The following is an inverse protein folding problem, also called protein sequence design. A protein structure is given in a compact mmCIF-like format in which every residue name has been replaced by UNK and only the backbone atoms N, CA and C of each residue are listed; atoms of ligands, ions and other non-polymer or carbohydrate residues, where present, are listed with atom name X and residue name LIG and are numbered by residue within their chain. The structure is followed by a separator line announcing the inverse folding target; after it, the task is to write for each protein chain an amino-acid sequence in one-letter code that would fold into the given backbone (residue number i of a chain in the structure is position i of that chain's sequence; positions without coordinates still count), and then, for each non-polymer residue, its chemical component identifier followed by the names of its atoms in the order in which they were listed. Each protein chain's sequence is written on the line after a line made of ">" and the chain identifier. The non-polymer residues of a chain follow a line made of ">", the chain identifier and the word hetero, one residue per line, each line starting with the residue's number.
data_IF_653690772418
#
_entry.id   IF_653690772418
#
_cell.length_a   1.000
_cell.length_b   1.000
_cell.length_c   1.000
_cell.angle_alpha   90.00
_cell.angle_beta   90.00
_cell.angle_gamma   90.00
#
_symmetry.space_group_name_H-M   'P 1'
#
loop_
_entity.id
_entity.type
_entity.pdbx_description
1 polymer ?
#
# COMPACT_ATOMS: atom_id res chain seq x y z
N UNK A 1 -19.64 -24.54 -25.59
CA UNK A 1 -20.80 -23.80 -24.89
C UNK A 1 -20.13 -23.16 -23.92
N UNK A 2 -19.62 -21.50 -24.29
CA UNK A 2 -19.33 -20.59 -22.68
C UNK A 2 -19.58 -19.24 -23.08
N UNK A 3 -20.86 -19.07 -21.93
CA UNK A 3 -21.07 -17.86 -22.17
C UNK A 3 -21.77 -16.89 -20.39
N UNK A 4 -21.43 -18.32 -19.40
CA UNK A 4 -21.48 -18.15 -18.19
C UNK A 4 -20.74 -16.80 -17.39
N UNK A 5 -19.50 -17.11 -17.90
CA UNK A 5 -18.16 -16.49 -17.08
C UNK A 5 -18.46 -15.30 -17.36
N UNK A 6 -18.90 -14.84 -18.49
CA UNK A 6 -18.97 -13.37 -18.28
C UNK A 6 -19.94 -12.44 -18.31
N UNK A 7 -20.99 -13.11 -17.80
CA UNK A 7 -22.50 -12.30 -17.01
C UNK A 7 -22.24 -11.92 -15.41
N UNK A 8 -21.44 -13.10 -15.07
CA UNK A 8 -21.51 -12.86 -13.61
C UNK A 8 -20.01 -12.20 -12.86
N UNK A 9 -19.18 -12.22 -13.68
CA UNK A 9 -18.21 -10.52 -13.78
C UNK A 9 -18.75 -9.46 -14.39
N UNK A 10 -19.70 -9.51 -15.43
CA UNK A 10 -20.59 -8.14 -15.64
C UNK A 10 -20.98 -7.91 -14.46
N UNK A 11 -21.83 -8.45 -14.07
CA UNK A 11 -23.12 -8.29 -12.90
C UNK A 11 -22.42 -7.56 -11.22
N UNK A 12 -21.26 -8.89 -10.97
CA UNK A 12 -20.39 -8.22 -9.87
C UNK A 12 -19.89 -6.72 -10.12
N UNK A 13 -19.14 -6.66 -11.04
CA UNK A 13 -18.68 -5.29 -12.05
C UNK A 13 -19.67 -4.61 -11.83
N UNK A 14 -20.60 -4.61 -12.21
CA UNK A 14 -21.86 -3.54 -12.02
C UNK A 14 -22.35 -3.22 -11.09
N UNK A 15 -22.00 -4.15 -9.97
CA UNK A 15 -22.62 -4.14 -8.54
C UNK A 15 -21.39 -3.01 -7.48
N UNK A 16 -20.71 -3.23 -8.01
CA UNK A 16 -19.40 -2.23 -7.47
C UNK A 16 -20.09 -0.55 -7.87
N UNK A 17 -20.23 -0.51 -9.32
CA UNK A 17 -20.54 0.37 -10.06
C UNK A 17 -21.80 0.93 -9.68
N UNK A 18 -22.52 0.51 -9.28
CA UNK A 18 -23.77 1.12 -8.81
C UNK A 18 -23.91 1.92 -7.96
N UNK A 19 -22.43 0.99 -6.63
CA UNK A 19 -22.65 1.76 -5.25
C UNK A 19 -21.75 2.53 -5.72
N UNK A 20 -21.55 3.16 -6.34
CA UNK A 20 -20.16 4.21 -6.95
C UNK A 20 -21.19 5.38 -7.76
N UNK A 21 -22.09 5.06 -8.59
CA UNK A 21 -23.33 5.99 -9.12
C UNK A 21 -23.17 7.15 -8.57
N UNK A 22 -23.02 8.36 -9.17
CA UNK A 22 -22.95 10.25 -8.58
C UNK A 22 -24.59 10.09 -8.08
N UNK A 23 -25.71 9.84 -8.17
CA UNK A 23 -26.77 9.85 -8.14
C UNK A 23 -27.15 8.90 -6.61
N UNK A 24 -26.92 8.30 -6.23
CA UNK A 24 -27.03 7.61 -4.76
C UNK A 24 -25.95 7.98 -3.85
N UNK A 25 -26.40 7.70 -2.35
CA UNK A 25 -25.50 8.15 -1.43
C UNK A 25 -24.16 6.69 -1.58
N UNK A 26 -23.30 7.40 -1.87
CA UNK A 26 -21.89 6.28 -2.11
C UNK A 26 -21.79 5.80 -0.77
N UNK A 27 -22.52 4.17 -0.95
CA UNK A 27 -22.10 3.39 0.31
C UNK A 27 -20.80 2.86 0.24
N UNK A 28 -20.22 3.85 1.29
CA UNK A 28 -18.33 3.66 1.35
C UNK A 28 -18.23 2.46 2.58
N UNK A 29 -16.87 2.19 2.19
CA UNK A 29 -16.72 0.71 3.39
C UNK A 29 -16.83 1.43 4.47
N UNK A 30 -17.35 0.59 5.60
CA UNK A 30 -17.68 1.00 7.22
C UNK A 30 -16.36 1.21 7.37
N UNK A 31 -15.14 0.76 7.15
CA UNK A 31 -13.50 1.04 7.86
C UNK A 31 -12.97 2.06 7.29
N UNK A 32 -13.61 3.03 6.06
CA UNK A 32 -13.29 3.91 5.37
C UNK A 32 -12.86 5.45 6.14
N UNK A 33 -11.96 6.21 6.48
CA UNK A 33 -12.01 7.36 7.51
C UNK A 33 -11.44 8.38 6.10
N UNK A 34 -12.62 9.07 5.34
CA UNK A 34 -12.60 9.32 4.01
C UNK A 34 -11.87 11.17 4.61
N UNK A 35 -11.38 12.22 3.20
CA UNK A 35 -11.23 13.15 3.48
C UNK A 35 -12.46 13.73 3.41
N UNK A 36 -12.20 15.95 3.57
CA UNK A 36 -13.09 16.42 3.12
C UNK A 36 -13.34 17.05 1.70
N UNK A 37 -11.87 16.64 0.83
CA UNK A 37 -12.01 17.53 -0.06
C UNK A 37 -12.93 16.90 -0.98
N UNK A 38 -13.92 17.85 -2.02
CA UNK A 38 -14.81 17.54 -3.06
C UNK A 38 -13.73 17.67 -4.26
N UNK A 39 -12.95 18.03 -4.29
CA UNK A 39 -11.89 17.44 -5.80
C UNK A 39 -10.95 16.59 -5.04
N UNK A 40 -10.63 16.11 -6.39
CA UNK A 40 -9.52 15.04 -6.56
C UNK A 40 -8.19 15.19 -6.43
N UNK A 41 -7.94 16.98 -6.57
CA UNK A 41 -6.73 17.22 -6.87
C UNK A 41 -5.47 17.18 -5.20
N UNK A 42 -4.68 16.87 -5.24
CA UNK A 42 -3.99 16.38 -3.93
C UNK A 42 -4.39 15.90 -2.93
N UNK A 43 -5.48 15.06 -3.37
CA UNK A 43 -5.76 13.89 -2.47
C UNK A 43 -5.49 12.51 -2.05
N UNK A 44 -5.11 11.62 -1.54
CA UNK A 44 -4.60 10.41 -1.27
C UNK A 44 -5.32 9.53 -0.31
N UNK A 45 -5.23 8.07 -1.20
CA UNK A 45 -5.83 7.14 -0.07
C UNK A 45 -4.86 6.33 0.22
N UNK A 46 -4.55 6.02 1.56
CA UNK A 46 -3.32 5.44 2.18
C UNK A 46 -4.18 3.74 2.66
N UNK A 47 -4.04 2.89 1.98
CA UNK A 47 -3.93 1.74 2.28
C UNK A 47 -2.97 1.21 3.65
N UNK A 48 -3.70 1.03 4.70
CA UNK A 48 -2.96 1.15 5.93
C UNK A 48 -3.18 -0.36 6.60
N UNK A 49 -1.80 -1.35 6.90
CA UNK A 49 -1.72 -2.86 7.55
C UNK A 49 -2.39 -2.34 9.16
N UNK A 50 -3.38 -3.31 9.17
CA UNK A 50 -4.26 -3.41 10.08
C UNK A 50 -4.81 -2.42 10.46
N UNK A 51 -5.51 -2.81 11.87
CA UNK A 51 -6.76 -1.48 12.70
C UNK A 51 -5.56 -0.06 13.66
N UNK A 52 -4.24 -0.72 14.34
CA UNK A 52 -3.92 0.04 14.93
C UNK A 52 -3.58 0.65 14.35
N UNK A 53 -2.43 0.56 13.21
CA UNK A 53 -1.56 1.41 12.98
C UNK A 53 -2.70 2.74 12.06
N UNK A 54 -3.88 2.02 10.97
CA UNK A 54 -4.34 2.74 10.78
C UNK A 54 -5.53 3.39 11.81
N UNK A 55 -5.80 3.10 12.77
CA UNK A 55 -5.95 4.01 14.25
C UNK A 55 -4.84 5.43 14.39
N UNK A 56 -3.84 5.22 13.96
CA UNK A 56 -2.87 6.21 14.60
C UNK A 56 -2.64 7.07 13.03
N UNK A 57 -2.81 6.76 12.13
CA UNK A 57 -3.16 7.14 10.66
C UNK A 57 -3.81 8.10 10.54
N UNK A 58 -5.34 7.72 11.37
CA UNK A 58 -6.27 8.35 11.15
C UNK A 58 -6.42 9.75 11.85
N UNK A 59 -5.50 9.56 13.17
CA UNK A 59 -5.46 10.53 14.04
C UNK A 59 -4.33 11.75 13.58
N UNK A 60 -3.10 11.08 12.75
CA UNK A 60 -2.12 11.93 12.49
C UNK A 60 -2.14 12.50 10.86
N UNK A 61 -3.51 12.59 9.96
CA UNK A 61 -3.16 12.43 8.82
C UNK A 61 -3.98 13.99 8.87
N UNK A 62 -3.67 14.28 7.18
CA UNK A 62 -4.47 15.94 7.24
C UNK A 62 -5.83 15.35 6.07
N UNK A 63 -7.03 15.51 7.23
CA UNK A 63 -8.36 15.30 7.43
C UNK A 63 -8.74 15.71 5.82
N UNK A 64 -8.36 17.17 5.40
CA UNK A 64 -8.50 17.67 4.31
C UNK A 64 -8.23 17.01 2.98
N UNK A 65 -7.45 16.07 2.82
CA UNK A 65 -6.47 15.97 1.84
C UNK A 65 -6.63 14.00 1.74
N UNK A 66 -6.54 13.86 3.18
CA UNK A 66 -5.81 12.27 3.53
C UNK A 66 -7.11 11.48 3.63
N UNK A 67 -7.01 10.37 2.74
CA UNK A 67 -8.28 9.15 3.84
C UNK A 67 -7.45 8.03 4.11
N UNK A 68 -8.20 7.55 5.11
CA UNK A 68 -7.11 5.98 5.48
C UNK A 68 -8.22 4.71 5.40
N UNK A 69 -7.95 3.85 4.70
CA UNK A 69 -8.87 2.96 4.82
C UNK A 69 -7.41 1.49 5.18
N UNK A 70 -7.83 1.31 6.74
CA UNK A 70 -7.05 -0.07 7.50
C UNK A 70 -7.51 -1.55 6.50
N UNK A 71 -6.30 -2.13 6.64
CA UNK A 71 -6.70 -3.61 6.32
C UNK A 71 -6.34 -4.71 7.40
N UNK A 72 -7.53 -5.22 7.55
CA UNK A 72 -7.24 -6.27 8.96
C UNK A 72 -6.39 -7.62 8.18
N UNK A 73 -4.96 -7.20 8.27
CA UNK A 73 -4.34 -8.50 7.96
C UNK A 73 -3.86 -8.87 6.50
N UNK A 74 -4.03 -10.14 6.16
CA UNK A 74 -3.57 -10.46 4.16
C UNK A 74 -4.45 -10.66 3.70
N UNK A 75 -4.49 -9.98 2.90
CA UNK A 75 -5.50 -9.96 1.51
C UNK A 75 -5.36 -11.10 0.89
N UNK A 76 -5.95 -11.38 -0.33
CA UNK A 76 -6.25 -12.53 -0.92
C UNK A 76 -5.20 -12.25 -2.02
N UNK A 77 -4.58 -13.47 -2.16
CA UNK A 77 -3.76 -13.56 -3.54
C UNK A 77 -4.64 -13.50 -4.79
N UNK A 78 -4.44 -12.73 -5.14
CA UNK A 78 -5.35 -12.67 -6.63
C UNK A 78 -4.58 -13.28 -7.69
N UNK A 79 -3.03 -13.71 -8.00
CA UNK A 79 -2.59 -14.73 -8.66
C UNK A 79 -3.45 -16.15 -9.22
N UNK A 80 -3.60 -15.80 -10.59
CA UNK A 80 -4.61 -16.55 -11.48
C UNK A 80 -5.67 -16.54 -11.15
N UNK A 81 -6.38 -15.83 -10.55
CA UNK A 81 -8.04 -15.31 -9.88
C UNK A 81 -8.40 -14.44 -11.22
N UNK A 82 -9.85 -15.09 -11.58
CA UNK A 82 -10.98 -14.26 -12.45
C UNK A 82 -11.19 -12.95 -11.68
N UNK A 83 -11.48 -12.22 -12.15
CA UNK A 83 -12.14 -10.60 -11.56
C UNK A 83 -13.74 -11.17 -11.16
N UNK A 84 -13.84 -11.78 -11.20
CA UNK A 84 -15.44 -12.69 -10.57
C UNK A 84 -15.12 -12.77 -9.21
N UNK A 85 -14.35 -13.69 -9.05
CA UNK A 85 -13.47 -14.27 -7.93
C UNK A 85 -13.01 -13.49 -6.64
N UNK A 86 -12.36 -12.65 -7.40
CA UNK A 86 -11.49 -11.25 -6.46
C UNK A 86 -12.43 -10.47 -5.52
N UNK A 87 -13.60 -10.09 -6.55
CA UNK A 87 -14.70 -9.31 -6.15
C UNK A 87 -15.14 -9.73 -5.04
N UNK A 88 -15.20 -11.24 -4.94
CA UNK A 88 -15.90 -12.15 -3.71
C UNK A 88 -15.45 -11.57 -2.47
N UNK A 89 -14.02 -11.06 -2.11
CA UNK A 89 -13.28 -10.85 -1.22
C UNK A 89 -13.41 -9.47 -0.70
N UNK A 90 -14.11 -9.28 0.78
CA UNK A 90 -14.52 -8.28 1.13
C UNK A 90 -13.46 -7.09 1.40
N UNK A 91 -12.07 -7.11 1.43
CA UNK A 91 -10.85 -5.77 0.96
C UNK A 91 -10.60 -5.89 0.48
N UNK A 92 -10.59 -6.20 -1.03
CA UNK A 92 -10.77 -6.04 -2.32
C UNK A 92 -11.81 -5.40 -3.24
N UNK A 93 -13.00 -5.49 -2.48
CA UNK A 93 -13.98 -4.69 -2.89
C UNK A 93 -14.67 -3.98 -2.25
N UNK A 94 -13.78 -3.65 -0.56
CA UNK A 94 -13.89 -2.26 -0.08
C UNK A 94 -12.76 -1.62 -0.54
N UNK A 95 -11.58 -2.02 -1.24
CA UNK A 95 -10.87 -0.58 -1.80
C UNK A 95 -11.32 -0.74 -3.33
N UNK A 96 -11.56 -1.39 -3.88
CA UNK A 96 -12.20 -0.88 -5.18
C UNK A 96 -13.43 0.45 -5.05
N UNK A 97 -14.20 -0.27 -4.42
CA UNK A 97 -15.19 0.64 -3.93
C UNK A 97 -14.48 2.24 -3.37
N UNK A 98 -13.75 1.72 -2.34
CA UNK A 98 -13.16 3.57 -1.74
C UNK A 98 -12.61 4.34 -3.07
N UNK A 99 -11.62 3.69 -4.02
CA UNK A 99 -11.45 4.19 -4.93
C UNK A 99 -11.89 4.25 -5.88
N UNK A 100 -13.40 3.57 -6.08
CA UNK A 100 -14.35 4.10 -7.22
C UNK A 100 -14.00 4.44 -8.74
N UNK A 101 -13.49 3.78 -9.13
CA UNK A 101 -12.49 3.71 -10.26
C UNK A 101 -13.29 2.22 -10.93
N UNK A 102 -14.10 1.46 -10.75
CA UNK A 102 -14.60 0.44 -11.27
C UNK A 102 -13.50 -0.74 -11.16
N UNK A 103 -13.62 -1.89 -12.06
CA UNK A 103 -12.64 -2.87 -11.94
C UNK A 103 -13.27 -3.81 -13.34
N UNK A 104 -12.65 -4.12 -14.07
CA UNK A 104 -12.40 -4.85 -15.76
C UNK A 104 -13.15 -3.99 -16.41
N UNK A 105 -14.24 -4.27 -17.21
CA UNK A 105 -15.12 -3.79 -18.17
C UNK A 105 -16.01 -2.40 -17.79
N UNK A 106 -15.96 -1.96 -16.27
CA UNK A 106 -16.56 -0.51 -15.54
C UNK A 106 -15.30 -0.13 -15.32
N UNK A 107 -13.49 -0.39 -15.26
CA UNK A 107 -12.63 0.40 -15.62
C UNK A 107 -12.98 1.72 -15.69
N UNK A 108 -12.68 2.88 -15.03
CA UNK A 108 -12.63 4.44 -15.63
C UNK A 108 -11.77 4.67 -14.49
N UNK A 109 -10.90 4.73 -15.06
CA UNK A 109 -9.74 6.41 -14.42
C UNK A 109 -9.68 7.74 -13.63
N UNK A 110 -10.94 8.46 -14.92
CA UNK A 110 -11.60 9.63 -14.40
C UNK A 110 -12.34 9.60 -13.46
N UNK A 111 -12.85 8.51 -13.10
CA UNK A 111 -13.79 8.33 -11.73
C UNK A 111 -12.81 8.32 -10.57
N UNK A 112 -11.75 7.79 -10.63
CA UNK A 112 -10.79 7.57 -9.50
C UNK A 112 -10.90 8.92 -8.75
N UNK A 113 -11.51 8.62 -7.26
CA UNK A 113 -12.08 9.47 -5.91
C UNK A 113 -10.56 10.45 -5.50
N UNK A 114 -9.38 9.70 -5.67
CA UNK A 114 -8.11 10.34 -5.10
C UNK A 114 -6.93 9.99 -6.05
N UNK A 115 -6.41 11.14 -6.15
CA UNK A 115 -5.39 11.64 -6.67
C UNK A 115 -4.14 10.39 -6.69
N UNK A 116 -3.90 9.80 -5.76
CA UNK A 116 -2.79 8.96 -5.62
C UNK A 116 -3.50 7.53 -4.77
N UNK A 117 -3.05 6.69 -4.75
CA UNK A 117 -3.12 5.46 -3.65
C UNK A 117 -1.70 5.55 -3.52
N UNK A 118 -1.23 5.06 -1.64
CA UNK A 118 -0.59 5.36 -1.12
C UNK A 118 -0.29 4.01 -0.02
N UNK A 119 0.08 2.70 -0.24
CA UNK A 119 0.37 1.76 0.21
C UNK A 119 1.06 1.85 1.37
N UNK A 120 0.64 1.33 2.86
CA UNK A 120 1.51 1.61 3.81
C UNK A 120 1.57 0.34 5.05
N UNK A 121 2.61 -0.50 5.26
CA UNK A 121 2.87 -1.55 5.70
C UNK A 121 3.48 -1.38 6.79
N UNK A 122 3.69 -2.63 7.70
CA UNK A 122 5.24 -2.40 8.30
C UNK A 122 5.88 -2.89 7.79
N UNK A 123 7.43 -2.55 7.90
CA UNK A 123 8.83 -2.67 7.67
C UNK A 123 9.36 -4.23 8.45
N UNK A 124 8.38 -5.36 8.20
CA UNK A 124 8.56 -6.75 8.48
C UNK A 124 8.60 -7.65 7.00
N UNK A 125 8.19 -8.66 7.52
CA UNK A 125 8.02 -9.83 6.15
C UNK A 125 6.73 -9.65 6.21
N UNK A 126 5.97 -9.50 7.10
CA UNK A 126 4.20 -9.53 6.91
C UNK A 126 3.43 -8.47 6.25
N UNK A 127 4.38 -7.63 6.54
CA UNK A 127 4.33 -6.03 5.56
C UNK A 127 4.72 -6.05 4.28
N UNK A 128 5.64 -7.00 3.84
CA UNK A 128 6.02 -6.68 2.32
C UNK A 128 5.63 -8.06 2.28
N UNK A 129 4.81 -9.01 2.62
CA UNK A 129 4.21 -9.84 2.02
C UNK A 129 2.63 -9.40 1.67
N UNK A 130 2.03 -7.97 2.32
CA UNK A 130 0.71 -8.05 2.42
C UNK A 130 0.97 -6.68 1.30
N UNK A 131 1.83 -5.80 1.28
CA UNK A 131 2.48 -5.75 0.08
C UNK A 131 2.27 -5.93 -1.21
N UNK A 132 3.05 -7.23 -1.30
CA UNK A 132 3.16 -8.09 -2.76
C UNK A 132 2.07 -8.07 -3.11
N UNK A 133 1.21 -8.59 -2.29
CA UNK A 133 -0.20 -9.24 -2.61
C UNK A 133 -1.46 -8.11 -3.01
N UNK A 134 -1.11 -7.01 -2.29
CA UNK A 134 -1.36 -5.62 -2.93
C UNK A 134 -1.60 -5.43 -4.12
N UNK A 135 0.72 -5.19 -4.95
CA UNK A 135 0.72 -4.85 -5.82
C UNK A 135 0.41 -6.35 -7.13
N UNK A 136 0.34 -7.50 -6.33
CA UNK A 136 -0.15 -8.75 -7.62
C UNK A 136 -1.56 -8.00 -7.91
N UNK A 137 -2.58 -7.97 -6.76
CA UNK A 137 -4.09 -7.12 -7.35
C UNK A 137 -4.02 -5.89 -8.24
N UNK A 138 -3.15 -5.15 -7.92
CA UNK A 138 -3.40 -3.67 -8.88
C UNK A 138 -2.76 -3.88 -10.40
N UNK A 139 -1.82 -5.03 -9.87
CA UNK A 139 -1.14 -5.56 -10.99
C UNK A 139 -1.97 -5.99 -12.59
N UNK A 140 -2.51 -7.28 -11.86
CA UNK A 140 -3.25 -7.88 -12.79
C UNK A 140 -5.12 -7.58 -12.89
N UNK A 141 -5.50 -6.72 -12.22
CA UNK A 141 -7.06 -6.04 -11.90
C UNK A 141 -7.16 -4.83 -12.23
N UNK A 142 -6.08 -3.75 -12.02
CA UNK A 142 -5.67 -2.40 -12.09
C UNK A 142 -4.70 -1.73 -12.50
N UNK A 143 -4.09 -2.49 -14.12
CA UNK A 143 -2.80 -1.86 -14.27
C UNK A 143 -2.87 -0.62 -14.79
N UNK A 144 -3.99 0.12 -15.24
CA UNK A 144 -3.85 1.53 -15.97
C UNK A 144 -3.25 2.49 -14.02
N UNK A 145 -3.51 2.36 -12.68
CA UNK A 145 -3.58 2.71 -12.11
C UNK A 145 -2.03 2.76 -11.87
N UNK A 146 -1.10 1.76 -12.07
CA UNK A 146 0.43 1.76 -12.13
C UNK A 146 0.46 2.58 -13.46
N UNK A 147 0.14 2.31 -13.85
CA UNK A 147 0.72 3.31 -15.48
C UNK A 147 0.70 4.36 -15.60
N UNK A 148 -0.19 5.25 -14.94
CA UNK A 148 -0.64 6.48 -15.18
C UNK A 148 0.31 6.89 -13.69
N UNK A 149 1.01 6.38 -12.80
CA UNK A 149 1.39 7.00 -11.68
C UNK A 149 0.73 7.28 -10.72
N UNK A 150 -0.21 6.17 -10.62
CA UNK A 150 -1.21 6.85 -9.18
C UNK A 150 -0.80 5.68 -8.13
N UNK A 151 0.43 4.99 -7.99
CA UNK A 151 0.18 4.29 -7.34
C UNK A 151 1.65 4.25 -6.09
N UNK A 152 1.74 4.60 -4.79
CA UNK A 152 2.91 4.58 -4.43
C UNK A 152 3.40 3.43 -3.06
N UNK A 153 4.54 3.57 -2.45
CA UNK A 153 5.00 2.96 -1.59
C UNK A 153 5.49 3.60 -0.54
N UNK A 154 4.94 4.04 1.04
CA UNK A 154 5.00 4.87 1.74
C UNK A 154 6.33 4.12 2.58
N UNK A 155 7.59 4.75 2.76
CA UNK A 155 8.85 4.63 3.96
C UNK A 155 8.68 5.46 4.70
N UNK A 156 8.34 4.36 5.21
CA UNK A 156 8.50 5.13 7.22
C UNK A 156 9.54 4.49 7.69
N UNK A 157 10.33 5.70 8.83
CA UNK A 157 11.34 5.37 9.40
C UNK A 157 11.46 4.16 10.24
N UNK A 158 12.34 3.56 10.22
CA UNK A 158 12.71 2.43 10.86
C UNK A 158 13.67 3.36 12.16
N UNK A 159 14.19 3.93 12.44
CA UNK A 159 14.88 4.40 13.64
C UNK A 159 14.71 6.06 13.52
N UNK A 160 14.38 6.07 15.39
CA UNK A 160 14.85 7.62 15.77
C UNK A 160 15.80 7.85 16.16
N UNK A 161 16.85 8.53 16.16
CA UNK A 161 17.79 9.03 16.84
C UNK A 161 18.04 10.37 17.21
N UNK A 162 18.19 10.41 18.71
CA UNK A 162 17.92 11.59 19.32
C UNK A 162 19.17 12.17 19.78
N UNK A 163 19.84 12.97 18.82
CA UNK A 163 21.45 13.73 19.43
C UNK A 163 21.06 14.84 20.29
N UNK A 164 20.98 14.73 21.38
CA UNK A 164 20.58 15.72 22.46
C UNK A 164 19.36 16.36 22.29
N UNK A 165 19.38 17.77 21.92
CA UNK A 165 18.14 18.27 21.33
C UNK A 165 17.50 17.79 20.46
N UNK A 166 18.00 17.45 19.13
CA UNK A 166 17.75 17.28 17.98
C UNK A 166 17.45 15.95 17.53
N UNK A 167 16.29 15.32 16.71
CA UNK A 167 15.49 14.18 16.49
C UNK A 167 15.64 14.20 15.02
N UNK A 168 16.52 13.14 14.53
CA UNK A 168 16.77 12.10 13.40
C UNK A 168 15.61 10.96 13.31
N UNK A 169 15.51 10.87 11.65
CA UNK A 169 14.72 9.50 11.70
C UNK A 169 15.44 9.07 10.35
N UNK A 170 16.00 7.80 10.73
CA UNK A 170 16.71 6.96 9.92
C UNK A 170 15.90 5.87 8.75
N UNK A 171 15.78 5.55 7.26
CA UNK A 171 14.68 4.96 7.10
C UNK A 171 15.31 3.29 7.18
N UNK A 172 16.58 2.98 7.32
CA UNK A 172 17.31 1.63 7.68
C UNK A 172 18.53 1.94 8.88
N UNK A 173 19.56 1.06 8.90
CA UNK A 173 20.75 0.18 9.22
C UNK A 173 21.79 1.77 8.65
N UNK A 174 21.49 1.66 7.16
CA UNK A 174 22.77 2.01 6.41
C UNK A 174 22.50 3.55 6.59
N UNK A 175 21.27 4.37 6.59
CA UNK A 175 21.09 5.51 7.07
C UNK A 175 20.96 5.88 7.94
N UNK A 176 21.11 4.95 9.22
CA UNK A 176 21.09 5.10 10.58
C UNK A 176 22.68 5.33 10.75
N UNK A 177 23.80 4.41 10.11
CA UNK A 177 24.94 4.87 10.58
C UNK A 177 25.60 6.07 9.80
N UNK A 178 24.99 6.43 8.66
CA UNK A 178 25.12 8.00 8.31
C UNK A 178 24.61 8.42 8.82
N UNK A 179 24.09 9.23 9.46
CA UNK A 179 23.22 9.95 10.41
C UNK A 179 23.74 10.32 11.39
N UNK A 180 24.36 8.72 12.47
CA UNK A 180 25.39 9.06 13.36
C UNK A 180 27.09 9.59 12.99
N UNK A 181 27.37 9.10 11.57
CA UNK A 181 28.64 9.77 11.36
C UNK A 181 28.75 11.08 11.09
N UNK A 182 27.59 11.63 10.33
CA UNK A 182 27.66 12.88 10.08
C UNK A 182 27.30 14.22 11.17
N UNK A 183 26.11 13.86 11.90
CA UNK A 183 25.57 14.44 13.44
C UNK A 183 26.20 13.70 14.87
N UNK A 184 26.93 13.16 15.29
CA UNK A 184 27.41 13.42 16.44
C UNK A 184 28.90 13.44 16.59
N UNK A 185 28.85 14.64 17.11
CA UNK A 185 29.91 15.63 17.85
C UNK A 185 30.31 14.57 18.93
N UNK A 186 31.71 14.44 18.86
CA UNK A 186 32.57 13.91 19.79
C UNK A 186 31.41 12.92 20.44
N UNK A 187 31.90 12.67 21.81
CA UNK A 187 31.36 11.50 22.54
C UNK A 187 29.88 11.65 23.06
N UNK A 188 29.08 12.25 22.48
CA UNK A 188 27.75 12.57 22.47
C UNK A 188 26.79 11.50 22.48
N UNK A 189 25.95 11.35 23.52
CA UNK A 189 25.26 9.58 23.30
C UNK A 189 23.89 9.72 22.44
N UNK A 190 24.01 9.33 22.05
CA UNK A 190 23.11 8.73 20.89
C UNK A 190 21.81 8.38 21.90
N UNK A 191 20.63 8.11 21.60
CA UNK A 191 19.60 7.20 21.81
C UNK A 191 19.02 7.07 20.78
N UNK A 192 18.71 5.20 20.30
CA UNK A 192 18.38 5.22 19.28
C UNK A 192 17.17 4.38 19.58
N UNK A 193 16.16 4.61 19.19
CA UNK A 193 14.93 4.21 19.27
C UNK A 193 14.59 2.78 17.61
N UNK A 194 14.56 1.40 17.83
CA UNK A 194 14.36 0.82 16.70
C UNK A 194 12.27 0.61 16.65
N UNK A 195 11.55 0.90 15.82
CA UNK A 195 10.21 0.71 15.65
C UNK A 195 10.17 -0.33 15.02
N UNK A 196 9.54 -1.60 15.58
CA UNK A 196 9.08 -2.60 15.59
C UNK A 196 8.06 -2.65 14.36
N UNK A 197 6.78 -1.75 14.69
CA UNK A 197 5.62 -1.47 13.39
C UNK A 197 5.22 -0.17 13.92
N UNK A 198 4.34 0.28 12.47
CA UNK A 198 3.51 1.34 12.55
C UNK A 198 2.78 1.63 13.65
N UNK A 199 2.10 0.86 14.19
CA UNK A 199 1.31 0.73 15.69
C UNK A 199 2.11 1.22 16.54
N UNK A 200 3.36 1.18 16.71
CA UNK A 200 4.25 1.77 17.76
C UNK A 200 4.08 2.91 17.60
N UNK A 201 3.89 4.14 16.18
CA UNK A 201 4.27 5.61 15.90
C UNK A 201 3.17 6.01 16.90
N UNK A 202 3.49 7.06 17.59
CA UNK A 202 2.63 8.22 17.83
C UNK A 202 1.84 8.92 16.56
N UNK A 203 0.62 9.04 16.27
CA UNK A 203 -0.08 9.68 15.49
C UNK A 203 0.95 11.38 15.06
N UNK A 204 1.64 11.73 15.85
CA UNK A 204 2.88 13.19 15.41
C UNK A 204 3.60 12.73 14.98
N UNK A 205 4.30 11.18 15.30
CA UNK A 205 5.65 10.68 14.34
C UNK A 205 5.16 10.58 13.58
N UNK A 206 4.11 9.87 12.95
CA UNK A 206 3.25 9.22 11.60
C UNK A 206 3.77 10.36 10.61
N UNK A 207 2.42 11.62 11.23
CA UNK A 207 2.58 12.40 10.55
C UNK A 207 3.97 12.95 9.93
N UNK A 208 4.86 13.66 10.90
CA UNK A 208 5.65 13.70 10.64
C UNK A 208 6.65 13.42 9.55
N UNK A 209 6.80 11.77 9.63
CA UNK A 209 7.92 11.09 9.07
C UNK A 209 7.08 10.43 7.83
N UNK A 210 6.11 10.28 7.70
CA UNK A 210 5.35 9.67 6.65
C UNK A 210 4.10 9.86 6.03
N UNK A 211 3.27 11.28 6.25
CA UNK A 211 1.77 11.16 5.94
C UNK A 211 2.14 12.70 5.09
N UNK A 212 2.78 13.55 6.07
CA UNK A 212 2.94 14.51 5.66
C UNK A 212 3.98 14.78 4.59
N UNK A 213 3.18 15.56 3.38
CA UNK A 213 3.96 15.54 1.87
C UNK A 213 5.15 16.25 1.62
N UNK A 214 5.46 17.37 2.96
CA UNK A 214 6.78 18.18 2.61
C UNK A 214 8.19 17.14 3.26
N UNK A 215 7.89 15.96 3.96
CA UNK A 215 9.02 15.36 4.76
C UNK A 215 8.66 14.07 4.56
N UNK A 216 7.71 13.23 3.95
CA UNK A 216 7.47 11.58 4.06
C UNK A 216 8.70 11.21 2.70
N UNK A 217 9.00 10.29 2.73
CA UNK A 217 9.60 9.43 1.57
C UNK A 217 8.36 8.53 1.34
N UNK A 218 8.02 8.57 -0.41
CA UNK A 218 7.48 7.58 -0.73
C UNK A 218 7.78 7.54 -2.31
N UNK A 219 7.58 5.91 -2.49
CA UNK A 219 8.38 5.20 -3.73
C UNK A 219 6.80 5.09 -4.33
N UNK A 220 7.27 5.56 -6.00
CA UNK A 220 6.31 5.47 -6.90
C UNK A 220 6.37 3.96 -7.54
N UNK A 221 5.18 3.26 -7.81
CA UNK A 221 5.09 1.86 -8.15
C UNK A 221 4.98 2.18 -9.63
N UNK A 222 6.67 1.53 -10.84
CA UNK A 222 6.48 1.55 -12.02
C UNK A 222 6.77 0.20 -12.69
N UNK A 223 6.00 -0.06 -13.92
CA UNK A 223 6.34 -1.16 -14.34
C UNK A 223 7.50 -0.94 -15.52
N UNK A 224 8.10 -1.47 -15.34
CA UNK A 224 9.39 -0.93 -16.28
C UNK A 224 9.27 -2.07 -17.68
N UNK A 225 9.04 -2.90 -17.69
CA UNK A 225 9.03 -3.92 -18.08
C UNK A 225 7.82 -5.28 -18.03
N UNK A 226 6.89 -5.21 -18.81
CA UNK A 226 5.51 -5.99 -18.33
C UNK A 226 6.13 -7.53 -18.63
N UNK A 227 7.22 -8.16 -19.69
CA UNK A 227 6.93 -9.76 -19.74
C UNK A 227 7.76 -9.77 -18.20
N UNK A 228 8.91 -9.00 -18.07
CA UNK A 228 9.74 -9.54 -16.79
C UNK A 228 8.65 -9.38 -15.48
N UNK A 229 7.97 -8.16 -15.31
CA UNK A 229 7.08 -8.14 -14.12
C UNK A 229 6.25 -9.08 -14.12
N UNK A 230 5.21 -9.63 -15.80
CA UNK A 230 4.52 -11.38 -15.31
C UNK A 230 5.48 -12.17 -14.88
N UNK A 231 6.47 -12.64 -15.76
CA UNK A 231 7.37 -13.57 -15.07
C UNK A 231 7.31 -13.60 -13.75
N UNK A 232 8.02 -12.38 -13.02
CA UNK A 232 8.14 -12.39 -11.82
C UNK A 232 6.94 -12.76 -10.63
N UNK A 233 5.73 -12.10 -10.97
CA UNK A 233 4.97 -11.93 -10.63
C UNK A 233 3.97 -13.54 -10.21
N UNK A 234 4.35 -13.89 -11.40
CA UNK A 234 4.02 -15.60 -12.16
C UNK A 234 4.76 -16.27 -11.17
N UNK A 235 6.17 -16.21 -10.79
CA UNK A 235 7.23 -17.22 -9.83
C UNK A 235 6.83 -16.99 -8.59
N UNK A 236 6.64 -15.76 -8.04
CA UNK A 236 6.40 -15.63 -6.43
C UNK A 236 5.35 -15.54 -6.21
N UNK A 237 4.15 -14.91 -6.64
CA UNK A 237 2.85 -15.45 -6.33
C UNK A 237 1.76 -16.72 -7.12
N UNK A 238 2.28 -16.86 -7.90
CA UNK A 238 1.84 -18.67 -8.70
C UNK A 238 1.32 -19.16 -7.62
N UNK A 239 0.91 -20.56 -8.00
CA UNK A 239 0.52 -21.26 -7.65
C UNK A 239 1.07 -22.76 -7.54
N UNK A 240 2.45 -22.36 -8.40
CA UNK A 240 3.26 -23.91 -8.19
C UNK A 240 4.71 -23.50 -7.67
N UNK A 241 4.91 -23.69 -6.45
CA UNK A 241 6.19 -23.31 -5.44
C UNK A 241 7.39 -23.61 -6.01
N UNK A 242 7.86 -24.63 -6.73
CA UNK A 242 8.60 -25.14 -7.47
C UNK A 242 8.84 -23.64 -8.44
N UNK A 243 8.52 -23.31 -8.72
CA UNK A 243 8.58 -21.90 -9.72
C UNK A 243 9.56 -20.71 -8.83
N UNK A 244 9.04 -20.69 -7.19
CA UNK A 244 9.90 -19.58 -6.41
C UNK A 244 11.46 -20.20 -5.93
N UNK A 245 11.53 -21.66 -5.53
CA UNK A 245 12.64 -21.99 -5.12
C UNK A 245 14.01 -21.62 -6.20
N UNK A 246 14.05 -21.44 -7.35
CA UNK A 246 15.16 -20.90 -8.28
C UNK A 246 15.17 -19.40 -7.83
N UNK A 247 14.06 -18.68 -8.02
CA UNK A 247 14.08 -16.67 -7.69
C UNK A 247 14.64 -17.27 -6.28
N UNK A 248 14.41 -17.80 -5.37
CA UNK A 248 15.06 -17.51 -4.15
C UNK A 248 16.35 -17.60 -4.19
N UNK A 249 16.68 -18.64 -4.59
CA UNK A 249 17.91 -19.33 -4.63
C UNK A 249 19.04 -18.34 -5.36
N UNK A 250 18.59 -17.81 -6.17
CA UNK A 250 19.25 -16.78 -7.65
C UNK A 250 19.40 -15.49 -6.75
N UNK A 251 18.80 -15.35 -5.31
CA UNK A 251 18.79 -13.88 -4.66
C UNK A 251 19.20 -14.19 -3.45
N UNK A 252 19.65 -15.25 -3.10
CA UNK A 252 19.50 -15.43 -1.64
C UNK A 252 20.87 -14.72 -1.04
N UNK A 253 21.59 -14.20 -1.50
CA UNK A 253 22.92 -13.43 -1.29
C UNK A 253 22.24 -12.04 -1.56
N UNK A 254 20.90 -11.29 -1.40
CA UNK A 254 20.78 -10.32 -1.45
C UNK A 254 19.55 -10.13 -0.37
N UNK A 255 19.72 -10.89 0.41
CA UNK A 255 18.37 -10.90 1.57
C UNK A 255 19.28 -10.27 2.76
N UNK A 256 19.13 -9.14 3.54
CA UNK A 256 19.44 -8.84 4.01
C UNK A 256 18.98 -8.63 5.39
N UNK A 257 17.91 -9.15 5.34
CA UNK A 257 16.98 -9.63 7.13
C UNK A 257 16.25 -11.42 6.71
N UNK A 258 16.67 -12.12 7.71
CA UNK A 258 15.90 -13.69 7.53
C UNK A 258 15.47 -13.36 8.83
N UNK A 259 13.87 -13.71 9.04
CA UNK A 259 13.52 -13.76 10.49
C UNK A 259 13.73 -15.67 10.73
N UNK A 260 14.46 -15.70 11.40
CA UNK A 260 14.95 -17.29 11.36
C UNK A 260 14.35 -17.62 12.44
#
# INVERSE_FOLDING_TARGET
>A
LAPRAGGAVRAASRQVTRKSAPSGRLTLPGKLSDCLAHDRSGTELFVVEGDSAGGSAKQGRDRSRQAILPLPGKVLNTEGLSLGKVLENKEISDLITALGCGAGATFDIARMRYQRLVLLADADSDGHHITTLLLTFLYRHLPELIRQGRVFLAVPPLYRIDLGKETYWAADDADRDRILKEKQKGNAKADITRFKGLGEMMPKVLWETTLNPRTRRLLRVEIQDALETDRIVNELMGKDPSARFPFIMERAEQAEELDV
#
